data_IF_412042724805
#
_entry.id   IF_412042724805
#
_cell.length_a   1.000
_cell.length_b   1.000
_cell.length_c   1.000
_cell.angle_alpha   90.00
_cell.angle_beta   90.00
_cell.angle_gamma   90.00
#
_symmetry.space_group_name_H-M   'P 1'
#
loop_
_entity.id
_entity.type
_entity.pdbx_description
1 polymer ?
#
# COMPACT_ATOMS: atom_id res chain seq x y z
N UNK A 1 -2.13 -3.74 -21.41
CA UNK A 1 -1.25 -2.66 -20.70
C UNK A 1 -0.52 -4.20 -19.45
N UNK A 2 0.98 -4.03 -19.69
CA UNK A 2 1.61 -4.88 -18.97
C UNK A 2 2.07 -4.32 -17.68
N UNK A 3 1.26 -3.32 -17.00
CA UNK A 3 1.99 -2.14 -16.03
C UNK A 3 1.23 -2.78 -14.75
N UNK A 4 2.06 -2.72 -14.03
CA UNK A 4 2.30 -3.12 -12.60
C UNK A 4 2.62 -2.19 -11.43
N UNK A 5 1.51 -1.52 -10.48
CA UNK A 5 1.27 -0.62 -9.58
C UNK A 5 1.24 -0.63 -8.19
N UNK A 6 1.74 -0.18 -7.16
CA UNK A 6 1.61 -0.57 -6.00
C UNK A 6 0.79 0.77 -5.52
N UNK A 7 -0.59 0.35 -4.61
CA UNK A 7 -1.04 1.76 -3.87
C UNK A 7 -1.17 1.36 -2.79
N UNK A 8 -0.99 2.21 -1.80
CA UNK A 8 -1.30 2.35 -0.36
C UNK A 8 -2.76 2.77 -0.35
N UNK A 9 -3.32 1.82 1.13
CA UNK A 9 -4.57 2.22 1.61
C UNK A 9 -4.66 3.75 2.07
N UNK A 10 -4.18 3.79 3.84
CA UNK A 10 -4.40 4.84 4.53
C UNK A 10 -3.50 6.23 4.47
N UNK A 11 -4.25 7.09 3.90
CA UNK A 11 -3.38 8.51 3.80
C UNK A 11 -3.61 8.29 1.81
N UNK A 12 -3.98 7.34 1.09
CA UNK A 12 -3.64 7.82 -0.25
C UNK A 12 -5.41 6.87 -0.47
N UNK A 13 -5.49 5.85 -0.56
CA UNK A 13 -7.13 5.26 -1.31
C UNK A 13 -8.10 5.98 -0.36
N UNK A 14 -7.99 5.53 1.40
CA UNK A 14 -8.65 6.53 1.46
C UNK A 14 -9.34 7.86 1.80
N UNK A 15 -7.97 9.10 0.83
CA UNK A 15 -8.17 10.13 1.27
C UNK A 15 -8.55 10.27 -0.32
N UNK A 16 -8.60 9.95 -0.99
CA UNK A 16 -9.45 9.82 -2.93
C UNK A 16 -9.89 8.64 -3.60
N UNK A 17 -10.89 7.90 -3.17
CA UNK A 17 -11.35 6.99 -3.05
C UNK A 17 -11.56 6.95 -4.22
N UNK A 18 -12.75 8.28 -5.14
CA UNK A 18 -13.16 8.62 -6.52
C UNK A 18 -11.61 8.71 -7.63
N UNK A 19 -10.73 8.98 -7.14
CA UNK A 19 -9.50 9.00 -7.94
C UNK A 19 -9.04 7.78 -8.44
N UNK A 20 -8.46 6.80 -7.26
CA UNK A 20 -7.80 6.07 -7.14
C UNK A 20 -8.51 4.86 -7.68
N UNK A 21 -10.43 4.76 -7.23
CA UNK A 21 -10.99 3.82 -8.49
C UNK A 21 -11.17 3.67 -10.01
N UNK A 22 -10.74 4.84 -9.95
CA UNK A 22 -10.87 5.09 -12.02
C UNK A 22 -9.49 4.72 -12.62
N UNK A 23 -8.45 5.34 -11.28
CA UNK A 23 -7.18 4.85 -11.62
C UNK A 23 -6.53 3.03 -11.73
N UNK A 24 -7.36 2.60 -10.64
CA UNK A 24 -7.05 1.14 -10.43
C UNK A 24 -7.71 0.70 -11.70
N UNK A 25 -9.15 0.86 -11.86
CA UNK A 25 -10.14 -0.14 -12.77
C UNK A 25 -9.27 0.35 -14.51
N UNK A 26 -8.82 1.58 -14.68
CA UNK A 26 -8.17 1.42 -15.66
C UNK A 26 -6.79 0.83 -16.21
N UNK A 27 -5.91 0.29 -15.13
CA UNK A 27 -5.26 -0.48 -15.07
C UNK A 27 -5.49 -2.15 -15.22
N UNK A 28 -6.61 -2.45 -14.46
CA UNK A 28 -7.09 -3.84 -14.16
C UNK A 28 -7.88 -4.18 -15.46
N UNK A 29 -8.51 -2.96 -15.90
CA UNK A 29 -9.55 -3.41 -17.20
C UNK A 29 -8.32 -3.30 -18.76
N UNK A 30 -7.28 -3.00 -18.50
CA UNK A 30 -6.36 -2.91 -19.75
C UNK A 30 -5.19 -3.88 -19.32
N UNK A 31 -5.43 -5.14 -18.22
CA UNK A 31 -4.52 -6.09 -18.59
C UNK A 31 -3.41 -5.77 -17.50
N UNK A 32 -3.50 -5.20 -16.67
CA UNK A 32 -2.03 -4.75 -15.42
C UNK A 32 -3.03 -5.29 -14.27
N UNK A 33 -1.50 -5.12 -13.40
CA UNK A 33 -1.66 -5.58 -11.79
C UNK A 33 -1.64 -4.22 -11.31
N UNK A 34 -2.78 -4.59 -10.29
CA UNK A 34 -2.96 -3.48 -9.12
C UNK A 34 -2.51 -4.17 -7.35
N UNK A 35 -1.51 -3.82 -7.06
CA UNK A 35 -0.99 -4.11 -5.58
C UNK A 35 -1.32 -3.30 -4.48
N UNK A 36 -2.59 -3.40 -3.37
CA UNK A 36 -2.88 -2.92 -2.33
C UNK A 36 -1.44 -3.08 -1.28
N UNK A 37 -0.39 -2.66 -1.18
CA UNK A 37 0.17 -2.67 -0.28
C UNK A 37 -0.01 -1.71 1.01
N UNK A 38 -0.59 -2.14 2.31
CA UNK A 38 -1.04 -1.92 3.31
C UNK A 38 -0.12 -1.81 4.59
N UNK A 39 -0.13 -1.40 5.52
CA UNK A 39 0.51 -1.23 7.37
C UNK A 39 -0.49 -2.66 7.87
N UNK A 40 -1.84 -2.37 7.14
CA UNK A 40 -2.91 -3.24 7.96
C UNK A 40 -3.04 -4.26 8.14
N UNK A 41 -3.75 -5.37 9.10
CA UNK A 41 -3.68 -7.01 8.60
C UNK A 41 -4.68 -6.72 7.47
N UNK A 42 -4.53 -7.93 7.48
CA UNK A 42 -5.95 -8.75 5.97
C UNK A 42 -6.87 -8.85 6.60
N UNK A 43 -7.92 -8.47 6.16
CA UNK A 43 -8.88 -9.29 7.10
C UNK A 43 -10.34 -9.07 6.05
N UNK A 44 -11.50 -9.32 6.17
CA UNK A 44 -12.60 -9.06 5.52
C UNK A 44 -13.28 -7.48 5.45
N UNK A 45 -13.06 -7.28 6.59
CA UNK A 45 -13.44 -5.76 6.75
C UNK A 45 -12.83 -4.98 5.60
N UNK A 46 -11.35 -4.84 5.42
CA UNK A 46 -11.13 -4.19 4.65
C UNK A 46 -11.16 -4.31 2.98
N UNK A 47 -10.95 -5.78 2.78
CA UNK A 47 -11.94 -6.34 1.42
C UNK A 47 -13.39 -5.59 0.98
N UNK A 48 -14.04 -5.55 2.43
CA UNK A 48 -15.27 -4.61 2.18
C UNK A 48 -14.91 -3.06 1.97
N UNK A 49 -13.74 -2.51 2.70
CA UNK A 49 -13.69 -1.47 2.37
C UNK A 49 -13.43 -1.06 0.95
N UNK A 50 -12.46 -2.03 0.53
CA UNK A 50 -12.05 -1.42 -0.74
C UNK A 50 -13.01 -1.42 -1.99
N UNK A 51 -13.79 -2.56 -1.66
CA UNK A 51 -14.94 -2.70 -2.40
C UNK A 51 -15.95 -1.79 -1.94
N UNK A 52 -16.40 -0.68 -1.43
CA UNK A 52 -17.11 0.12 -1.34
C UNK A 52 -16.43 1.76 -1.82
N UNK A 53 -15.11 1.59 -1.73
CA UNK A 53 -14.14 2.32 -2.76
C UNK A 53 -14.55 2.47 -4.10
N UNK A 54 -14.64 1.09 -4.56
CA UNK A 54 -14.80 0.45 -6.25
C UNK A 54 -13.48 0.45 -6.39
N UNK A 55 -12.37 0.23 -5.24
CA UNK A 55 -10.97 -0.10 -5.93
C UNK A 55 -10.81 -1.74 -6.94
N UNK A 56 -10.16 -1.75 -7.73
CA UNK A 56 -10.50 -2.76 -8.98
C UNK A 56 -8.72 -3.27 -8.34
N UNK A 57 -8.65 -4.53 -7.60
CA UNK A 57 -6.71 -5.02 -7.62
C UNK A 57 -6.62 -6.23 -7.71
N UNK A 58 -5.77 -6.87 -7.98
CA UNK A 58 -5.30 -8.43 -8.45
C UNK A 58 -4.40 -8.94 -7.00
N UNK A 59 -3.60 -8.18 -6.11
CA UNK A 59 -3.28 -8.68 -5.03
C UNK A 59 -3.25 -7.75 -4.03
N UNK A 60 -3.33 -8.29 -2.89
CA UNK A 60 -3.08 -7.56 -1.44
C UNK A 60 -2.22 -7.96 -0.94
N UNK A 61 -1.76 -7.04 -0.12
CA UNK A 61 -0.04 -7.07 0.88
C UNK A 61 -0.37 -6.37 2.43
N UNK A 62 0.01 -6.95 3.13
CA UNK A 62 0.22 -6.81 4.49
C UNK A 62 1.50 -6.45 5.03
N UNK A 63 2.40 -5.78 5.34
CA UNK A 63 3.21 -5.54 6.33
C UNK A 63 3.31 -5.84 7.65
N UNK A 64 2.00 -6.05 8.15
CA UNK A 64 2.05 -6.46 9.61
C UNK A 64 2.38 -8.11 9.55
N UNK A 65 0.93 -8.82 8.67
CA UNK A 65 0.91 -10.36 8.30
C UNK A 65 2.39 -10.70 7.93
N UNK A 66 3.03 -9.74 6.66
CA UNK A 66 4.24 -10.57 6.61
C UNK A 66 4.99 -10.37 7.69
N UNK A 67 5.71 -9.98 8.39
CA UNK A 67 6.30 -9.21 9.40
C UNK A 67 6.35 -10.56 10.57
N UNK A 68 4.87 -10.72 11.09
CA UNK A 68 4.25 -11.80 11.90
C UNK A 68 4.45 -13.13 10.84
N UNK A 69 4.55 -13.27 9.84
CA UNK A 69 5.15 -14.76 9.49
C UNK A 69 6.52 -14.92 9.58
N UNK A 70 7.52 -13.93 9.30
CA UNK A 70 9.03 -14.04 9.63
C UNK A 70 9.29 -14.21 10.69
N UNK A 71 8.47 -14.03 12.11
CA UNK A 71 8.78 -14.33 13.31
C UNK A 71 8.89 -12.90 14.47
N UNK A 72 9.17 -12.03 13.46
CA UNK A 72 10.08 -10.75 14.18
C UNK A 72 9.48 -10.47 15.51
N UNK A 73 10.31 -9.59 15.81
CA UNK A 73 10.15 -9.29 17.03
C UNK A 73 9.00 -7.97 17.13
N UNK A 74 8.38 -8.13 18.12
CA UNK A 74 7.14 -7.00 18.05
C UNK A 74 6.45 -6.81 19.50
N UNK A 75 5.72 -5.49 19.40
CA UNK A 75 5.10 -5.14 20.50
C UNK A 75 3.84 -4.62 20.18
N UNK A 76 2.54 -5.28 21.36
CA UNK A 76 1.36 -5.08 20.66
C UNK A 76 0.95 -3.27 21.92
N UNK A 77 0.26 -2.61 20.63
CA UNK A 77 0.12 -1.20 21.80
C UNK A 77 -1.49 -1.47 22.27
N UNK A 78 -1.64 -0.66 22.96
CA UNK A 78 -3.38 -0.33 23.63
C UNK A 78 -4.16 -0.74 22.65
N UNK A 79 -4.15 -0.09 21.61
CA UNK A 79 -5.44 -0.27 20.39
C UNK A 79 -5.37 -1.60 19.25
N UNK A 80 -4.55 -2.71 20.16
CA UNK A 80 -4.19 -4.13 19.75
C UNK A 80 -3.94 -3.77 18.20
N UNK A 81 -2.73 -2.53 18.03
CA UNK A 81 -2.01 -2.67 17.12
C UNK A 81 -0.26 -3.05 16.90
N UNK A 82 0.27 -3.61 15.83
CA UNK A 82 1.79 -4.15 16.31
C UNK A 82 2.55 -3.28 16.31
N UNK A 83 3.17 -2.97 16.68
CA UNK A 83 4.64 -2.15 16.01
C UNK A 83 6.00 -2.68 16.42
N UNK A 84 6.81 -2.79 15.17
CA UNK A 84 7.59 -3.39 14.75
C UNK A 84 9.33 -2.53 14.66
N UNK A 85 9.93 -3.04 14.51
CA UNK A 85 11.32 -2.04 14.50
C UNK A 85 11.36 -1.39 12.88
N UNK A 86 11.48 -0.10 13.06
CA UNK A 86 10.89 0.52 12.21
C UNK A 86 11.50 0.64 10.66
N UNK A 87 13.15 0.28 11.23
CA UNK A 87 13.42 -0.17 9.42
C UNK A 87 13.36 -1.42 9.25
N UNK A 88 12.78 -2.29 9.69
CA UNK A 88 12.29 -3.59 9.45
C UNK A 88 10.85 -3.27 8.25
N UNK A 89 10.03 -2.51 9.60
CA UNK A 89 8.83 -1.69 8.93
C UNK A 89 9.08 -1.13 7.40
N UNK A 90 9.55 -0.42 7.19
CA UNK A 90 10.11 0.76 5.89
C UNK A 90 9.94 -0.17 4.96
N UNK A 91 11.44 -0.83 5.55
CA UNK A 91 12.18 -1.71 4.48
C UNK A 91 11.16 -2.75 3.66
N UNK A 92 10.25 -3.23 4.01
CA UNK A 92 9.20 -4.56 3.67
C UNK A 92 8.03 -3.85 2.72
N UNK A 93 7.90 -2.86 2.82
CA UNK A 93 7.27 -2.26 1.36
C UNK A 93 8.41 -2.30 0.19
N UNK A 94 9.14 -1.38 -0.04
CA UNK A 94 9.59 -1.32 -0.66
C UNK A 94 10.91 -2.80 -1.34
N UNK A 95 10.76 -3.53 -0.33
CA UNK A 95 11.20 -5.35 -0.78
C UNK A 95 10.19 -5.88 -1.45
N UNK A 96 8.46 -6.06 -0.97
CA UNK A 96 7.63 -6.34 -1.85
C UNK A 96 7.58 -5.68 -3.12
N UNK A 97 7.49 -3.93 -3.39
CA UNK A 97 7.62 -3.79 -4.48
C UNK A 97 8.77 -4.46 -5.88
N UNK A 98 9.63 -4.36 -5.09
CA UNK A 98 11.03 -4.62 -5.98
C UNK A 98 10.42 -6.19 -6.04
N UNK A 99 10.23 -7.04 -5.80
CA UNK A 99 9.74 -8.21 -5.81
C UNK A 99 8.93 -8.91 -6.80
N UNK A 100 7.77 -8.14 -6.94
CA UNK A 100 6.56 -8.01 -7.79
C UNK A 100 7.20 -7.17 -8.78
N UNK A 101 8.23 -6.67 -9.15
CA UNK A 101 8.77 -5.78 -10.16
C UNK A 101 7.51 -4.46 -10.24
N UNK A 102 7.19 -3.82 -9.23
CA UNK A 102 6.32 -2.82 -9.16
C UNK A 102 6.99 -1.67 -10.72
N UNK A 103 5.91 -0.65 -11.53
CA UNK A 103 6.37 0.23 -12.14
C UNK A 103 6.84 1.15 -11.42
N UNK A 104 5.67 1.36 -10.34
CA UNK A 104 5.89 2.61 -9.43
C UNK A 104 4.43 2.24 -7.93
N UNK A 105 4.72 2.75 -7.13
CA UNK A 105 3.73 2.89 -6.08
C UNK A 105 3.76 3.82 -5.76
N UNK A 106 2.56 4.72 -5.11
CA UNK A 106 2.15 5.41 -4.39
C UNK A 106 2.04 5.42 -3.13
N UNK A 107 2.32 6.52 -2.60
CA UNK A 107 2.03 6.17 -0.72
C UNK A 107 2.56 7.72 -0.27
N UNK A 108 1.36 7.80 0.96
CA UNK A 108 1.49 9.41 1.41
C UNK A 108 2.47 9.36 2.47
N UNK A 109 3.77 8.44 2.48
CA UNK A 109 4.63 8.54 3.74
C UNK A 109 5.81 8.42 3.19
N UNK A 110 6.23 9.78 3.28
CA UNK A 110 7.57 10.23 2.59
C UNK A 110 8.80 9.50 3.30
N UNK A 111 9.04 8.62 4.44
CA UNK A 111 10.43 8.28 4.73
C UNK A 111 10.10 6.54 4.19
N UNK A 112 9.22 5.83 3.36
CA UNK A 112 9.46 5.14 2.33
C UNK A 112 10.19 4.91 1.17
N UNK A 113 10.27 6.40 0.98
CA UNK A 113 11.24 6.78 -0.49
C UNK A 113 12.08 6.09 0.12
N UNK A 114 12.43 6.02 0.93
CA UNK A 114 14.00 5.70 1.21
C UNK A 114 14.22 4.36 0.84
N UNK A 115 13.53 3.57 1.25
CA UNK A 115 13.58 2.26 1.10
C UNK A 115 13.30 1.54 -0.56
N UNK A 116 12.27 2.56 -1.23
CA UNK A 116 12.15 2.16 -2.64
C UNK A 116 13.24 2.00 -3.70
N UNK A 117 13.23 0.65 -4.17
CA UNK A 117 13.95 0.60 -5.47
C UNK A 117 13.21 1.31 -7.12
N UNK A 118 11.96 0.74 -6.68
CA UNK A 118 10.58 0.77 -7.74
C UNK A 118 11.10 2.78 -7.29
N UNK A 119 9.98 3.19 -8.71
CA UNK A 119 9.90 4.60 -8.77
C UNK A 119 8.71 5.04 -7.93
N UNK A 120 9.27 6.13 -6.78
CA UNK A 120 8.19 6.20 -5.42
C UNK A 120 7.80 7.30 -5.91
N UNK A 121 5.70 7.51 -5.60
CA UNK A 121 5.71 8.85 -5.71
C UNK A 121 4.94 9.17 -4.87
N UNK A 122 5.44 10.04 -4.22
CA UNK A 122 4.71 10.90 -2.92
C UNK A 122 3.42 11.14 -2.71
N UNK A 123 2.69 11.30 -2.48
CA UNK A 123 1.03 11.41 -2.53
C UNK A 123 1.02 12.64 -0.84
N UNK A 124 1.28 13.87 -1.03
CA UNK A 124 1.19 14.69 0.23
C UNK A 124 0.24 15.07 0.12
N UNK A 125 -0.65 14.95 1.61
CA UNK A 125 -1.70 15.33 1.77
C UNK A 125 -2.09 16.78 2.34
N UNK A 126 -0.76 17.77 1.62
CA UNK A 126 -1.00 19.12 1.32
C UNK A 126 -1.02 19.47 0.06
N UNK A 127 -2.70 20.04 -0.08
CA UNK A 127 -2.93 21.25 -0.97
C UNK A 127 -2.83 22.84 -0.70
N UNK A 128 -1.42 23.16 -1.05
CA UNK A 128 -1.56 24.61 -0.88
C UNK A 128 -2.22 25.03 -1.35
N UNK A 129 -3.07 25.56 -1.07
CA UNK A 129 -3.97 26.51 -1.55
C UNK A 129 -3.21 28.06 -1.34
N UNK A 130 -3.01 28.15 -2.58
CA UNK A 130 -2.42 29.74 -3.05
C UNK A 130 -3.50 30.49 -2.72
#
# INVERSE_FOLDING_TARGET
MNGRIGLDLHGTIDHRPDFFSILSELFVSNGGEVHIITGSRESDEIHEELKEYGIAYTDFFSITDQLLSEGLEHTINKDGTYNFDSNKWNAVKGAYASLVELDFHIDDTAIYGDYFKTPFFLYPHLIKTN
#
